data_IF_655101897179
#
_entry.id   IF_655101897179
#
_cell.length_a   1.000
_cell.length_b   1.000
_cell.length_c   1.000
_cell.angle_alpha   90.00
_cell.angle_beta   90.00
_cell.angle_gamma   90.00
#
_symmetry.space_group_name_H-M   'P 1'
#
loop_
_entity.id
_entity.type
_entity.pdbx_description
1 polymer ?
#
# COMPACT_ATOMS: atom_id res chain seq x y z
N UNK A 1 -18.51 -41.38 -15.65
CA UNK A 1 -18.31 -40.20 -16.85
C UNK A 1 -17.82 -38.83 -15.74
N UNK A 2 -16.43 -38.98 -16.00
CA UNK A 2 -15.41 -38.24 -15.01
C UNK A 2 -15.49 -36.30 -16.08
N UNK A 3 -16.02 -35.68 -15.14
CA UNK A 3 -15.66 -34.22 -15.82
C UNK A 3 -13.77 -34.32 -16.18
N UNK A 4 -13.63 -33.66 -17.32
CA UNK A 4 -12.10 -33.83 -17.44
C UNK A 4 -12.18 -32.41 -16.34
N UNK A 5 -10.80 -32.71 -15.84
CA UNK A 5 -10.06 -31.79 -15.32
C UNK A 5 -9.77 -30.14 -15.76
N UNK A 6 -9.43 -30.20 -16.80
CA UNK A 6 -9.74 -29.01 -17.50
C UNK A 6 -11.10 -28.03 -17.26
N UNK A 7 -12.04 -29.19 -17.34
CA UNK A 7 -13.40 -28.58 -17.20
C UNK A 7 -13.76 -27.77 -16.25
N UNK A 8 -13.68 -28.65 -14.98
CA UNK A 8 -13.59 -27.80 -13.61
C UNK A 8 -12.78 -26.48 -13.25
N UNK A 9 -11.61 -26.02 -13.89
CA UNK A 9 -10.95 -25.01 -14.02
C UNK A 9 -11.47 -23.69 -14.40
N UNK A 10 -12.63 -24.12 -15.94
CA UNK A 10 -12.95 -23.05 -16.71
C UNK A 10 -14.23 -22.78 -15.74
N UNK A 11 -14.82 -23.51 -15.10
CA UNK A 11 -16.01 -23.24 -14.70
C UNK A 11 -15.95 -22.87 -12.95
N UNK A 12 -14.60 -23.11 -12.20
CA UNK A 12 -14.70 -22.37 -11.51
C UNK A 12 -14.26 -20.97 -11.56
N UNK A 13 -13.25 -20.56 -12.42
CA UNK A 13 -12.85 -19.02 -12.71
C UNK A 13 -14.17 -18.46 -13.59
N UNK A 14 -14.86 -18.44 -14.14
CA UNK A 14 -15.87 -18.27 -14.61
C UNK A 14 -17.13 -18.31 -13.54
N UNK A 15 -17.09 -18.97 -12.46
CA UNK A 15 -17.87 -18.54 -11.42
C UNK A 15 -17.36 -17.33 -10.40
N UNK A 16 -16.11 -17.71 -10.49
CA UNK A 16 -15.76 -16.18 -9.55
C UNK A 16 -15.43 -15.03 -10.35
N UNK A 17 -14.45 -15.00 -11.61
CA UNK A 17 -15.70 -14.02 -12.02
C UNK A 17 -17.37 -13.04 -12.28
N UNK A 18 -17.96 -13.81 -12.45
CA UNK A 18 -19.38 -14.00 -12.79
C UNK A 18 -19.63 -13.09 -10.67
N UNK A 19 -19.09 -13.61 -10.43
CA UNK A 19 -19.32 -13.19 -8.32
C UNK A 19 -18.98 -11.58 -8.70
N UNK A 20 -17.35 -11.73 -9.22
CA UNK A 20 -16.93 -10.41 -9.27
C UNK A 20 -17.65 -9.27 -9.75
N UNK A 21 -18.04 -9.58 -11.28
CA UNK A 21 -18.74 -8.70 -11.59
C UNK A 21 -19.79 -8.20 -11.07
N UNK A 22 -20.89 -9.26 -10.93
CA UNK A 22 -22.17 -8.66 -9.68
C UNK A 22 -21.90 -8.06 -8.80
N UNK A 23 -20.59 -8.29 -8.18
CA UNK A 23 -20.17 -7.17 -6.83
C UNK A 23 -19.39 -5.90 -6.87
N UNK A 24 -18.66 -5.83 -8.05
CA UNK A 24 -18.04 -4.74 -8.49
C UNK A 24 -18.03 -3.97 -9.77
N UNK A 25 -18.70 -5.11 -10.68
CA UNK A 25 -18.97 -4.62 -11.96
C UNK A 25 -20.15 -3.03 -12.07
N UNK A 26 -20.52 -2.37 -10.91
CA UNK A 26 -21.03 -1.10 -11.34
C UNK A 26 -20.10 -0.41 -10.32
N UNK A 27 -19.05 -0.47 -10.10
CA UNK A 27 -18.50 0.31 -8.98
C UNK A 27 -16.98 1.30 -10.46
N UNK A 28 -17.69 2.29 -9.82
CA UNK A 28 -16.52 3.11 -10.30
C UNK A 28 -15.24 3.44 -9.64
N UNK A 29 -14.40 3.02 -10.30
CA UNK A 29 -13.01 2.69 -9.40
C UNK A 29 -12.54 4.35 -10.07
N UNK A 30 -11.67 5.29 -9.32
CA UNK A 30 -10.86 6.48 -9.36
C UNK A 30 -9.95 5.73 -9.39
N UNK A 31 -8.89 6.79 -10.36
CA UNK A 31 -7.27 6.27 -10.45
C UNK A 31 -6.91 6.38 -9.01
N UNK A 32 -7.00 6.94 -7.96
CA UNK A 32 -6.46 6.70 -6.78
C UNK A 32 -6.86 5.58 -5.98
N UNK A 33 -7.71 5.09 -5.81
CA UNK A 33 -8.60 3.71 -5.31
C UNK A 33 -7.48 2.52 -6.04
N UNK A 34 -7.34 2.98 -7.60
CA UNK A 34 -6.74 1.73 -8.25
C UNK A 34 -5.21 1.92 -7.89
N UNK A 35 -4.28 3.14 -7.16
CA UNK A 35 -3.34 3.63 -6.97
C UNK A 35 -2.91 2.71 -5.38
N UNK A 36 -3.65 3.31 -4.79
CA UNK A 36 -4.10 2.68 -3.26
C UNK A 36 -4.20 1.10 -3.30
N UNK A 37 -5.23 0.63 -3.93
CA UNK A 37 -5.43 -0.80 -3.78
C UNK A 37 -4.26 -1.52 -4.40
N UNK A 38 -3.46 -1.49 -5.40
CA UNK A 38 -2.01 -2.10 -6.02
C UNK A 38 -0.70 -1.75 -5.56
N UNK A 39 -0.71 -0.33 -4.62
CA UNK A 39 0.50 -0.20 -3.86
C UNK A 39 0.54 -1.14 -2.27
N UNK A 40 -1.08 -1.68 -1.91
CA UNK A 40 -1.20 -2.44 -1.11
C UNK A 40 -1.02 -3.76 -0.93
N UNK A 41 -1.27 -3.99 -2.06
CA UNK A 41 -1.73 -5.31 -2.70
C UNK A 41 -0.31 -5.98 -3.01
N UNK A 42 0.51 -5.17 -3.96
CA UNK A 42 2.44 -5.30 -4.24
C UNK A 42 2.64 -5.38 -2.94
N UNK A 43 2.65 -4.46 -1.66
CA UNK A 43 3.73 -4.34 -0.76
C UNK A 43 3.42 -5.51 0.49
N UNK A 44 1.78 -5.83 0.23
CA UNK A 44 1.60 -7.90 1.43
C UNK A 44 1.98 -8.50 0.30
N UNK A 45 2.36 -8.46 -0.34
CA UNK A 45 2.81 -9.48 -1.54
C UNK A 45 4.57 -10.13 -1.31
N UNK A 46 4.59 -8.73 -1.53
CA UNK A 46 6.68 -8.21 -1.65
C UNK A 46 6.69 -8.54 0.43
N UNK A 47 6.58 -9.04 0.95
CA UNK A 47 6.00 -9.17 2.43
C UNK A 47 6.21 -11.09 2.56
N UNK A 48 5.59 -11.48 1.77
CA UNK A 48 5.19 -12.78 1.81
C UNK A 48 6.50 -13.25 1.34
N UNK A 49 7.80 -12.71 0.53
CA UNK A 49 8.86 -12.99 -0.26
C UNK A 49 9.46 -12.71 0.74
N UNK A 50 9.84 -11.45 1.39
CA UNK A 50 10.98 -10.64 2.07
C UNK A 50 10.64 -10.74 3.79
N UNK A 51 9.92 -11.81 3.75
CA UNK A 51 9.27 -12.22 5.04
C UNK A 51 10.52 -12.41 6.03
N UNK A 52 11.59 -12.82 5.76
CA UNK A 52 13.33 -13.42 6.39
C UNK A 52 13.76 -11.88 7.49
N UNK A 53 13.25 -11.03 7.11
CA UNK A 53 14.09 -9.44 7.72
C UNK A 53 12.59 -8.59 8.56
N UNK A 54 12.01 -9.63 8.70
CA UNK A 54 10.61 -9.21 9.59
C UNK A 54 10.11 -9.75 10.21
N UNK A 55 9.67 -9.87 11.69
CA UNK A 55 9.57 -9.87 13.34
C UNK A 55 7.84 -9.88 12.45
N UNK A 56 7.42 -10.85 12.78
CA UNK A 56 5.65 -11.24 12.93
C UNK A 56 5.33 -10.83 11.35
N UNK A 57 5.75 -10.94 10.34
CA UNK A 57 5.56 -10.60 9.22
C UNK A 57 3.88 -11.04 9.18
N UNK A 58 3.29 -12.47 9.39
CA UNK A 58 2.28 -12.62 9.44
C UNK A 58 0.66 -11.95 9.57
N UNK A 59 1.50 -10.68 10.66
CA UNK A 59 0.11 -9.99 11.53
C UNK A 59 0.27 -8.65 10.25
N UNK A 60 1.60 -8.60 9.54
CA UNK A 60 1.69 -7.42 8.51
C UNK A 60 0.84 -7.50 7.31
N UNK A 61 1.29 -8.73 6.58
CA UNK A 61 0.50 -9.45 5.84
C UNK A 61 -1.45 -9.11 5.97
N UNK A 62 -1.75 -9.59 7.39
CA UNK A 62 -3.16 -9.84 8.13
C UNK A 62 -3.57 -8.27 7.73
N UNK A 63 -2.71 -7.22 8.09
CA UNK A 63 -3.24 -5.58 8.27
C UNK A 63 -3.38 -5.45 6.59
N UNK A 64 -2.42 -5.58 5.91
CA UNK A 64 -2.78 -5.60 4.56
C UNK A 64 -3.77 -5.99 3.60
N UNK A 65 -4.09 -7.05 4.08
CA UNK A 65 -5.49 -7.57 3.75
C UNK A 65 -6.72 -7.25 4.06
N UNK A 66 -6.67 -6.55 5.19
CA UNK A 66 -7.31 -5.94 6.23
C UNK A 66 -7.65 -4.69 5.28
N UNK A 67 -7.02 -4.07 5.21
CA UNK A 67 -6.81 -2.69 4.49
C UNK A 67 -7.29 -2.74 3.30
N UNK A 68 -7.38 -3.26 2.44
CA UNK A 68 -7.28 -3.92 1.12
C UNK A 68 -9.33 -4.00 0.88
N UNK A 69 -9.26 -5.13 2.29
CA UNK A 69 -10.55 -5.03 2.31
C UNK A 69 -11.42 -3.79 2.94
N UNK A 70 -11.27 -3.52 3.29
CA UNK A 70 -11.57 -1.96 4.69
C UNK A 70 -11.66 -0.75 2.58
N UNK A 71 -10.78 -0.78 1.79
CA UNK A 71 -11.01 -0.20 0.63
C UNK A 71 -11.99 -0.50 -0.35
N UNK A 72 -11.77 -1.15 -0.40
CA UNK A 72 -12.98 -2.12 -1.29
C UNK A 72 -14.38 -2.10 -1.15
N UNK A 73 -14.76 -2.03 0.60
CA UNK A 73 -16.04 -1.58 0.98
C UNK A 73 -16.13 -0.54 1.33
N UNK A 74 -15.07 0.49 1.43
CA UNK A 74 -15.56 2.05 1.58
C UNK A 74 -15.95 2.04 -0.03
N UNK A 75 -15.40 2.05 -1.21
CA UNK A 75 -16.22 2.29 -2.27
C UNK A 75 -17.09 1.82 -2.89
N UNK A 76 -17.45 0.23 -2.50
CA UNK A 76 -18.25 -0.21 -2.47
C UNK A 76 -19.85 0.19 -2.03
N UNK A 77 -19.65 0.92 -0.60
CA UNK A 77 -20.23 1.31 0.03
C UNK A 77 -21.14 2.84 -0.08
N UNK A 78 -19.78 3.75 -0.41
CA UNK A 78 -19.74 5.16 -1.07
C UNK A 78 -20.60 5.06 -2.56
N UNK A 79 -20.68 4.17 -3.78
CA UNK A 79 -21.20 4.17 -4.25
C UNK A 79 -22.53 3.31 -4.36
N UNK A 80 -23.02 3.05 -3.32
CA UNK A 80 -24.19 1.87 -3.28
C UNK A 80 -24.96 3.79 -2.06
N UNK A 81 -24.54 4.28 -1.65
CA UNK A 81 -25.52 5.06 -1.06
C UNK A 81 -24.77 6.51 -0.57
N UNK A 82 -24.67 6.81 -2.12
CA UNK A 82 -24.38 8.18 -2.24
C UNK A 82 -24.67 9.62 -1.31
N UNK A 83 -25.87 9.26 -0.79
CA UNK A 83 -26.36 10.39 0.20
C UNK A 83 -25.68 10.23 1.60
N UNK A 84 -25.33 9.17 1.80
CA UNK A 84 -24.53 9.54 3.20
C UNK A 84 -22.91 10.12 2.90
N UNK A 85 -23.10 11.13 3.47
CA UNK A 85 -21.95 12.10 3.58
C UNK A 85 -20.80 12.25 4.44
N UNK A 86 -20.70 11.23 5.40
CA UNK A 86 -19.96 10.28 5.77
C UNK A 86 -19.00 9.66 4.98
N UNK A 87 -19.75 8.59 4.20
CA UNK A 87 -18.95 7.68 3.62
C UNK A 87 -18.25 8.33 2.38
N UNK A 88 -18.95 9.72 1.97
CA UNK A 88 -18.02 10.70 1.05
C UNK A 88 -16.43 10.94 1.54
N UNK A 89 -16.89 11.75 2.36
CA UNK A 89 -15.83 11.87 3.77
C UNK A 89 -14.73 11.01 3.58
N UNK A 90 -15.08 9.72 4.07
CA UNK A 90 -14.51 8.55 4.52
C UNK A 90 -13.71 8.10 2.86
N UNK A 91 -14.19 8.23 1.51
CA UNK A 91 -14.06 7.97 0.24
C UNK A 91 -13.00 8.93 0.16
N UNK A 92 -12.90 10.17 0.49
CA UNK A 92 -12.18 11.40 0.08
C UNK A 92 -10.99 11.37 1.30
N UNK A 93 -10.65 11.01 2.29
CA UNK A 93 -9.46 10.82 3.16
C UNK A 93 -8.42 9.49 3.30
N UNK A 94 -9.59 8.67 2.77
CA UNK A 94 -8.79 7.07 3.21
C UNK A 94 -7.45 7.09 2.56
N UNK A 95 -7.28 7.91 1.39
CA UNK A 95 -6.04 7.78 0.34
C UNK A 95 -4.86 8.33 1.45
N UNK A 96 -5.18 9.73 2.01
CA UNK A 96 -4.24 10.01 3.07
C UNK A 96 -4.12 9.46 4.22
N UNK A 97 -4.47 8.72 4.99
CA UNK A 97 -4.13 7.44 5.79
C UNK A 97 -3.35 6.60 5.12
N UNK A 98 -4.44 6.12 4.06
CA UNK A 98 -3.08 4.96 3.35
C UNK A 98 -1.66 5.72 3.20
N UNK A 99 -1.40 7.02 2.67
CA UNK A 99 -0.27 7.81 2.25
C UNK A 99 0.78 8.10 3.75
N UNK A 100 0.01 8.38 4.67
CA UNK A 100 0.86 8.41 6.02
C UNK A 100 1.33 6.57 6.57
N UNK A 101 0.39 5.90 6.20
CA UNK A 101 0.87 4.75 6.43
C UNK A 101 1.71 3.95 6.04
N UNK A 102 1.98 4.13 4.21
CA UNK A 102 2.85 3.78 3.89
C UNK A 102 4.33 4.56 4.00
N UNK A 103 4.31 5.77 4.39
CA UNK A 103 5.35 6.35 4.73
C UNK A 103 5.65 6.05 6.16
N UNK A 104 5.20 5.50 7.45
CA UNK A 104 5.78 4.45 8.30
C UNK A 104 6.01 3.29 8.23
N UNK A 105 5.77 2.65 6.90
CA UNK A 105 5.87 1.56 6.45
C UNK A 105 7.38 1.45 6.02
N UNK A 106 8.14 2.38 5.09
CA UNK A 106 8.89 3.08 4.61
C UNK A 106 10.39 2.59 5.20
N UNK A 107 10.27 2.89 6.62
CA UNK A 107 11.31 2.34 7.91
C UNK A 107 11.57 1.23 7.80
N UNK A 108 10.22 0.13 7.54
CA UNK A 108 10.90 -0.69 7.81
C UNK A 108 11.18 -1.90 6.26
N UNK A 109 10.50 -1.34 5.13
CA UNK A 109 10.85 -1.64 3.82
C UNK A 109 12.44 -1.43 3.16
N UNK A 110 12.14 -0.49 3.09
CA UNK A 110 13.61 0.14 2.72
C UNK A 110 15.12 -0.91 3.37
N UNK A 111 15.20 -0.93 4.54
CA UNK A 111 16.20 -1.52 5.08
C UNK A 111 15.65 -3.49 4.53
N UNK A 112 14.71 -3.67 4.67
CA UNK A 112 14.31 -5.39 3.93
C UNK A 112 14.86 -5.12 2.67
N UNK A 113 14.65 -4.15 1.81
CA UNK A 113 15.64 -4.50 0.27
C UNK A 113 16.84 -4.25 0.29
N UNK A 114 17.40 -3.28 1.25
CA UNK A 114 18.62 -2.51 0.96
C UNK A 114 19.71 -3.15 1.83
N UNK A 115 19.09 -3.78 2.70
CA UNK A 115 19.94 -3.94 4.24
C UNK A 115 20.17 -2.98 4.99
N UNK A 116 19.86 -1.90 4.53
CA UNK A 116 20.61 -0.11 5.11
C UNK A 116 19.58 0.71 4.50
N UNK A 117 19.64 1.92 4.83
CA UNK A 117 18.95 3.09 3.83
C UNK A 117 20.27 3.48 2.94
N UNK A 118 20.03 3.24 1.60
CA UNK A 118 20.92 2.83 0.81
C UNK A 118 21.25 4.49 0.20
N UNK A 119 19.96 5.27 0.14
CA UNK A 119 20.19 6.56 0.01
C UNK A 119 20.55 7.65 1.01
N UNK A 120 20.94 7.29 1.99
CA UNK A 120 21.51 7.95 3.04
C UNK A 120 23.17 8.46 2.32
N UNK A 121 23.84 7.98 2.32
CA UNK A 121 25.48 7.78 1.95
C UNK A 121 25.17 9.11 0.78
N UNK A 122 24.35 8.76 -0.09
CA UNK A 122 24.04 9.66 -1.73
C UNK A 122 23.31 10.81 -1.48
N UNK A 123 22.66 11.22 -0.73
CA UNK A 123 22.08 12.60 -0.07
C UNK A 123 22.88 13.15 0.83
N UNK A 124 23.75 12.21 2.02
CA UNK A 124 24.68 12.71 2.63
C UNK A 124 25.79 13.64 1.96
N UNK A 125 25.98 13.02 0.85
CA UNK A 125 27.11 13.53 -0.71
C UNK A 125 26.94 14.48 -1.33
N UNK A 126 25.14 14.38 -2.03
CA UNK A 126 25.14 15.53 -2.44
C UNK A 126 24.70 16.96 -1.67
N UNK A 127 24.29 16.99 -0.69
CA UNK A 127 24.23 17.95 0.49
C UNK A 127 25.35 18.71 0.78
N UNK A 128 26.96 18.05 0.82
CA UNK A 128 28.30 18.07 1.07
C UNK A 128 28.73 18.89 -0.59
N UNK A 129 28.31 18.24 -1.21
CA UNK A 129 28.43 18.90 -2.73
C UNK A 129 28.00 20.53 -2.49
N UNK A 130 26.77 20.81 -2.52
CA UNK A 130 25.66 22.24 -2.93
C UNK A 130 26.25 22.53 -1.53
N UNK A 131 26.67 22.89 -0.11
CA UNK A 131 26.59 23.08 1.20
C UNK A 131 28.38 23.41 0.93
N UNK A 132 28.88 22.47 0.90
CA UNK A 132 30.52 22.11 0.97
C UNK A 132 30.79 21.84 2.72
N UNK A 133 29.57 22.18 3.30
CA UNK A 133 29.99 21.71 4.61
C UNK A 133 28.43 20.51 5.20
N UNK A 134 28.61 19.63 6.19
CA UNK A 134 27.51 19.30 6.79
C UNK A 134 26.40 20.68 7.54
N UNK A 135 25.47 20.37 7.03
CA UNK A 135 24.57 21.87 6.88
C UNK A 135 23.99 21.82 8.75
N UNK A 136 23.83 20.45 9.60
CA UNK A 136 23.83 20.28 10.63
C UNK A 136 24.95 20.85 11.75
N UNK A 137 26.51 20.64 11.57
CA UNK A 137 27.50 21.88 12.05
C UNK A 137 27.37 22.65 11.59
N UNK A 138 26.92 23.53 10.33
CA UNK A 138 26.58 24.75 10.09
C UNK A 138 26.05 25.32 10.69
N UNK A 139 24.60 24.78 10.99
CA UNK A 139 23.46 25.30 11.63
C UNK A 139 23.53 25.24 13.09
N UNK A 140 24.49 24.71 13.87
CA UNK A 140 25.14 24.39 14.94
C UNK A 140 26.13 25.40 15.45
N UNK A 141 26.71 25.92 14.74
CA UNK A 141 27.75 27.34 15.01
C UNK A 141 26.78 28.37 15.47
N UNK A 142 25.71 28.47 14.91
CA UNK A 142 24.76 29.52 15.48
C UNK A 142 23.99 29.34 16.53
N UNK A 143 23.69 28.10 16.90
CA UNK A 143 23.20 27.93 18.29
C UNK A 143 24.08 28.04 20.11
N UNK A 144 23.54 29.30 20.25
CA UNK A 144 24.24 29.54 21.28
C UNK A 144 23.25 29.34 22.68
N UNK A 145 23.92 28.06 23.03
CA UNK A 145 22.66 27.84 24.26
C UNK A 145 22.10 29.05 25.21
#
# INVERSE_FOLDING_TARGET
MLLSTGDKKTMVLDTIKRYWNLRYGHIRFRLMDICCLTYMALIGFLLIFFHKTVTNWSLYVFIHAAIVISILEIVRLGEKYPDKKILLILRMFYPIAIMLYGWEELEILVPMFFGSYWATDMIVSWDKLIFGVHPTIWVQQFYQP
#
